data_IF_763789075868
#
_entry.id   IF_763789075868
#
_cell.length_a   1.000
_cell.length_b   1.000
_cell.length_c   1.000
_cell.angle_alpha   90.00
_cell.angle_beta   90.00
_cell.angle_gamma   90.00
#
_symmetry.space_group_name_H-M   'P 1'
#
loop_
_entity.id
_entity.type
_entity.pdbx_description
1 polymer ?
#
# COMPACT_ATOMS: atom_id res chain seq x y z
N UNK A 1 -1.39 -3.31 -1.36
CA UNK A 1 -0.89 -3.86 0.27
C UNK A 1 -1.04 -5.44 0.23
N UNK A 2 -0.10 -5.99 1.27
CA UNK A 2 -0.34 -7.51 1.89
C UNK A 2 -0.86 -6.91 3.26
N UNK A 3 -2.14 -7.54 3.39
CA UNK A 3 -2.51 -7.38 4.87
C UNK A 3 -2.38 -8.36 5.98
N UNK A 4 -2.17 -9.59 4.97
CA UNK A 4 -2.38 -11.21 5.78
C UNK A 4 -1.78 -12.34 4.97
N UNK A 5 -1.49 -13.26 5.72
CA UNK A 5 -0.77 -14.40 5.03
C UNK A 5 -1.38 -14.86 3.94
N UNK A 6 -2.56 -14.96 3.70
CA UNK A 6 -3.42 -15.51 2.82
C UNK A 6 -2.56 -14.65 1.11
N UNK A 7 -2.86 -13.37 1.55
CA UNK A 7 -2.84 -12.44 0.43
C UNK A 7 -0.82 -12.27 0.20
N UNK A 8 -0.51 -12.78 0.96
CA UNK A 8 0.76 -13.16 0.82
C UNK A 8 1.43 -14.03 -0.34
N UNK A 9 0.83 -15.21 -0.01
CA UNK A 9 0.70 -16.63 -0.57
C UNK A 9 0.30 -16.12 -1.54
N UNK A 10 -1.10 -15.74 -1.77
CA UNK A 10 -1.52 -15.64 -3.46
C UNK A 10 -0.40 -14.52 -4.38
N UNK A 11 0.01 -13.36 -3.61
CA UNK A 11 0.66 -12.49 -4.35
C UNK A 11 1.94 -13.22 -4.35
N UNK A 12 2.44 -13.88 -4.22
CA UNK A 12 3.92 -14.42 -4.52
C UNK A 12 3.61 -16.08 -5.70
N UNK A 13 2.28 -16.52 -6.02
CA UNK A 13 2.04 -17.26 -6.37
C UNK A 13 1.75 -16.37 -8.22
N UNK A 14 1.84 -14.89 -7.75
CA UNK A 14 0.79 -13.96 -9.12
C UNK A 14 2.35 -13.76 -9.80
N UNK A 15 3.01 -13.02 -8.72
CA UNK A 15 4.77 -12.74 -9.38
C UNK A 15 5.42 -13.72 -10.38
N UNK A 16 5.24 -15.17 -9.13
CA UNK A 16 5.86 -16.21 -10.51
C UNK A 16 5.00 -16.22 -12.14
N UNK A 17 3.83 -16.34 -12.41
CA UNK A 17 3.31 -15.98 -13.10
C UNK A 17 3.34 -14.71 -14.16
N UNK A 18 3.35 -13.24 -13.16
CA UNK A 18 3.93 -12.65 -14.23
C UNK A 18 5.10 -12.79 -14.74
N UNK A 19 6.18 -13.40 -13.92
CA UNK A 19 7.71 -13.91 -14.25
C UNK A 19 7.96 -14.76 -15.16
N UNK A 20 6.73 -15.55 -15.24
CA UNK A 20 6.97 -16.14 -16.59
C UNK A 20 6.30 -16.08 -17.77
N UNK A 21 5.31 -15.05 -17.48
CA UNK A 21 4.71 -14.10 -18.88
C UNK A 21 5.90 -13.07 -19.59
N UNK A 22 6.52 -12.93 -18.50
CA UNK A 22 7.51 -11.93 -19.16
C UNK A 22 8.89 -12.48 -19.96
N UNK A 23 9.08 -13.55 -19.25
CA UNK A 23 10.37 -14.63 -19.63
C UNK A 23 9.94 -14.96 -21.11
N UNK A 24 8.59 -15.46 -21.22
CA UNK A 24 7.83 -15.53 -22.40
C UNK A 24 7.75 -14.85 -23.48
N UNK A 25 7.84 -13.46 -22.93
CA UNK A 25 7.83 -12.69 -24.48
C UNK A 25 8.83 -12.04 -24.70
N UNK A 26 10.14 -12.49 -23.81
CA UNK A 26 11.53 -11.67 -24.04
C UNK A 26 11.88 -12.70 -24.87
N UNK A 27 11.36 -14.06 -25.12
CA UNK A 27 12.11 -15.39 -25.86
C UNK A 27 11.25 -15.18 -27.35
N UNK A 28 10.33 -14.17 -27.80
CA UNK A 28 9.65 -14.55 -29.21
C UNK A 28 10.61 -13.59 -29.51
N UNK A 29 11.48 -13.92 -30.45
CA UNK A 29 12.23 -12.80 -31.05
C UNK A 29 11.49 -12.34 -32.24
N UNK A 30 10.39 -13.79 -32.92
CA UNK A 30 9.63 -13.11 -33.88
C UNK A 30 8.56 -11.36 -33.48
N UNK A 31 8.25 -11.86 -32.76
CA UNK A 31 7.13 -10.54 -31.78
C UNK A 31 7.94 -9.68 -32.02
N UNK A 32 9.50 -9.54 -31.18
CA UNK A 32 10.24 -8.63 -31.13
C UNK A 32 10.38 -7.73 -32.51
N UNK A 33 10.57 -8.27 -33.55
CA UNK A 33 11.02 -7.59 -34.59
C UNK A 33 9.83 -7.68 -35.57
N UNK A 34 8.84 -7.80 -35.58
CA UNK A 34 7.25 -8.03 -35.81
C UNK A 34 6.58 -6.72 -35.33
N UNK A 35 6.71 -6.21 -34.13
CA UNK A 35 6.14 -5.26 -33.57
C UNK A 35 6.59 -5.04 -32.31
N UNK A 36 8.11 -3.75 -32.59
CA UNK A 36 9.10 -3.45 -31.51
C UNK A 36 7.83 -2.41 -30.24
N UNK A 37 7.50 -1.53 -30.89
CA UNK A 37 6.77 -0.90 -30.04
C UNK A 37 5.66 -1.40 -29.20
N UNK A 38 4.88 -2.42 -29.94
CA UNK A 38 3.66 -3.21 -29.14
C UNK A 38 4.57 -4.02 -28.13
N UNK A 39 5.45 -4.75 -28.59
CA UNK A 39 6.14 -5.49 -27.49
C UNK A 39 7.38 -4.90 -26.39
N UNK A 40 7.40 -3.84 -26.26
CA UNK A 40 7.84 -2.92 -25.31
C UNK A 40 6.51 -2.28 -24.06
N UNK A 41 5.72 -1.90 -24.79
CA UNK A 41 4.57 -1.75 -24.17
C UNK A 41 3.87 -3.10 -23.08
N UNK A 42 3.83 -3.81 -23.93
CA UNK A 42 3.86 -5.39 -23.00
C UNK A 42 4.80 -5.53 -21.93
N UNK A 43 6.05 -5.35 -22.33
CA UNK A 43 7.18 -6.02 -20.90
C UNK A 43 7.56 -4.61 -20.08
N UNK A 44 7.11 -3.92 -20.41
CA UNK A 44 6.74 -2.62 -19.47
C UNK A 44 5.04 -2.54 -18.09
N UNK A 45 4.97 -3.18 -18.74
CA UNK A 45 3.23 -3.23 -18.22
C UNK A 45 4.13 -4.56 -17.51
N UNK A 46 4.51 -5.53 -17.60
CA UNK A 46 4.62 -6.84 -16.86
C UNK A 46 5.84 -6.68 -16.18
N UNK A 47 6.65 -5.84 -16.42
CA UNK A 47 7.80 -5.76 -15.51
C UNK A 47 7.19 -4.71 -14.51
N UNK A 48 6.16 -3.31 -14.99
CA UNK A 48 5.77 -2.59 -13.31
C UNK A 48 5.15 -3.20 -12.64
N UNK A 49 4.11 -4.75 -12.94
CA UNK A 49 3.36 -5.49 -12.10
C UNK A 49 4.43 -6.38 -11.33
N UNK A 50 5.19 -7.14 -11.81
CA UNK A 50 5.74 -7.69 -11.22
C UNK A 50 6.79 -6.67 -9.89
N UNK A 51 7.41 -5.69 -10.49
CA UNK A 51 8.26 -4.80 -9.26
C UNK A 51 7.17 -4.13 -8.22
N UNK A 52 5.98 -3.99 -8.47
CA UNK A 52 5.16 -3.37 -7.80
C UNK A 52 4.93 -4.71 -6.41
N UNK A 53 4.57 -5.45 -7.60
CA UNK A 53 3.80 -6.83 -6.15
C UNK A 53 5.32 -7.43 -5.57
N UNK A 54 6.19 -7.58 -5.76
CA UNK A 54 7.67 -7.61 -5.45
C UNK A 54 8.10 -6.62 -4.13
N UNK A 55 7.87 -5.62 -4.33
CA UNK A 55 8.07 -4.46 -3.76
C UNK A 55 6.86 -4.52 -1.99
N UNK A 56 5.87 -4.79 -2.01
CA UNK A 56 4.54 -5.41 -1.80
C UNK A 56 5.34 -6.59 -0.59
N UNK A 57 5.33 -7.48 -1.16
CA UNK A 57 6.43 -8.75 -0.70
C UNK A 57 7.10 -8.48 0.27
N UNK A 58 8.39 -7.46 -0.34
CA UNK A 58 9.05 -7.35 0.46
C UNK A 58 8.90 -6.22 1.67
N UNK A 59 8.03 -5.59 1.51
CA UNK A 59 7.08 -4.93 2.83
C UNK A 59 6.88 -5.47 3.53
N UNK A 60 5.90 -6.30 3.35
CA UNK A 60 5.17 -7.60 4.42
C UNK A 60 6.50 -8.40 5.42
N UNK A 61 7.17 -9.35 4.23
CA UNK A 61 8.20 -9.67 4.74
C UNK A 61 9.18 -8.91 5.85
N UNK A 62 9.16 -7.64 5.85
CA UNK A 62 10.07 -6.64 6.67
C UNK A 62 9.23 -6.50 8.03
N UNK A 63 7.58 -6.34 7.33
CA UNK A 63 6.89 -6.25 9.14
C UNK A 63 6.78 -7.42 9.76
N UNK A 64 6.83 -8.75 9.43
CA UNK A 64 6.76 -9.95 9.74
C UNK A 64 7.82 -10.28 10.81
N UNK A 65 8.94 -9.82 10.28
CA UNK A 65 10.60 -10.47 10.72
C UNK A 65 10.80 -9.40 11.90
N UNK A 66 10.34 -8.06 11.98
CA UNK A 66 10.54 -6.95 12.99
C UNK A 66 10.39 -7.59 14.38
N UNK A 67 11.54 -7.48 15.23
CA UNK A 67 10.91 -8.02 16.41
C UNK A 67 10.16 -6.96 17.19
N UNK A 68 9.05 -7.92 17.99
CA UNK A 68 8.07 -7.22 18.55
C UNK A 68 8.41 -6.38 19.74
N UNK A 69 9.86 -6.63 20.31
CA UNK A 69 9.56 -5.63 21.33
C UNK A 69 10.49 -4.30 21.27
N UNK A 70 10.60 -3.91 19.66
CA UNK A 70 11.44 -2.67 19.73
C UNK A 70 10.38 -1.78 18.43
N UNK A 71 10.50 -0.82 18.70
CA UNK A 71 9.84 0.18 17.96
C UNK A 71 10.36 0.54 16.40
N UNK A 72 8.66 -0.50 16.17
CA UNK A 72 8.91 0.06 14.28
C UNK A 72 8.73 1.31 13.98
N UNK A 73 9.80 2.14 13.02
CA UNK A 73 9.45 3.81 12.62
C UNK A 73 8.28 2.74 10.79
N UNK A 74 7.45 3.97 11.35
CA UNK A 74 6.01 3.78 10.12
C UNK A 74 6.09 5.42 9.98
N UNK A 75 6.59 5.61 8.67
CA UNK A 75 6.78 7.19 8.11
C UNK A 75 5.48 6.79 6.86
N UNK A 76 4.77 8.19 6.98
CA UNK A 76 3.56 8.95 5.95
C UNK A 76 4.53 9.82 5.32
N UNK A 77 3.68 9.86 3.83
CA UNK A 77 4.23 11.05 3.13
C UNK A 77 3.06 11.89 3.19
N UNK A 78 2.14 11.28 2.80
CA UNK A 78 0.19 11.74 3.03
C UNK A 78 -0.16 11.28 3.47
N UNK A 79 -1.43 12.38 4.20
CA UNK A 79 -2.62 11.78 5.44
C UNK A 79 -3.62 10.58 4.81
N UNK A 80 -3.18 10.51 3.61
CA UNK A 80 -3.93 9.16 2.61
C UNK A 80 -3.59 7.69 3.05
N UNK A 81 -1.64 7.63 3.27
CA UNK A 81 -1.12 6.38 4.06
C UNK A 81 -1.77 6.28 5.32
N UNK A 82 -2.31 7.03 6.22
CA UNK A 82 -2.50 6.60 7.29
C UNK A 82 -3.36 5.09 7.63
N UNK A 83 -4.75 4.97 6.65
CA UNK A 83 -4.80 3.51 6.96
C UNK A 83 -3.89 2.37 6.64
N UNK A 84 -2.81 2.13 6.03
CA UNK A 84 -1.91 1.44 6.04
C UNK A 84 -1.14 1.29 7.25
N UNK A 85 -0.83 2.83 7.92
CA UNK A 85 0.01 2.49 8.87
C UNK A 85 -0.90 1.43 10.05
N UNK A 86 -2.01 1.82 10.33
CA UNK A 86 -2.84 0.86 10.91
C UNK A 86 -2.73 -0.78 10.70
N UNK A 87 -2.72 -0.74 9.27
CA UNK A 87 -2.22 -2.43 8.72
C UNK A 87 -1.10 -2.91 9.40
N UNK A 88 -0.03 -1.81 8.70
CA UNK A 88 1.60 -2.45 9.08
C UNK A 88 1.88 -2.46 10.78
N UNK A 89 1.16 -1.48 11.41
CA UNK A 89 1.74 -1.47 12.95
C UNK A 89 0.72 -2.96 13.10
N UNK A 90 -0.26 -2.95 13.12
CA UNK A 90 -0.79 -4.71 13.26
C UNK A 90 0.27 -5.70 12.99
N UNK A 91 0.32 -6.11 11.66
CA UNK A 91 1.59 -6.70 11.22
C UNK A 91 2.43 -6.96 12.14
N UNK A 92 3.23 -5.91 12.12
CA UNK A 92 4.81 -5.63 12.90
C UNK A 92 4.35 -6.10 14.36
N UNK A 93 3.26 -5.58 15.09
CA UNK A 93 3.29 -6.49 16.34
C UNK A 93 2.31 -7.31 16.34
N UNK A 94 2.54 -8.82 15.33
CA UNK A 94 2.06 -9.73 15.33
C UNK A 94 0.40 -9.98 15.70
N UNK A 95 0.03 -8.97 15.54
CA UNK A 95 -1.78 -9.36 15.72
C UNK A 95 -2.50 -9.75 14.73
N UNK A 96 -3.45 -10.46 15.15
CA UNK A 96 -4.30 -11.35 14.61
C UNK A 96 -5.16 -10.05 14.34
N UNK A 97 -6.36 -9.85 13.24
CA UNK A 97 -7.26 -9.23 13.40
C UNK A 97 -8.23 -9.40 14.55
N UNK A 98 -8.56 -10.29 15.00
CA UNK A 98 -9.37 -10.83 16.49
C UNK A 98 -8.42 -10.08 17.30
N UNK A 99 -6.95 -10.46 17.97
CA UNK A 99 -6.91 -9.85 18.92
C UNK A 99 -6.37 -8.25 18.72
N UNK A 100 -6.28 -7.45 17.64
CA UNK A 100 -6.50 -6.04 17.43
C UNK A 100 -8.07 -5.76 18.17
N UNK A 101 -8.77 -6.56 17.43
CA UNK A 101 -10.40 -6.64 18.01
C UNK A 101 -10.70 -6.38 18.76
N UNK A 102 -10.28 -7.32 19.52
CA UNK A 102 -10.49 -7.58 21.60
C UNK A 102 -9.58 -6.36 22.26
N UNK A 103 -8.30 -6.02 21.24
CA UNK A 103 -7.89 -4.59 22.30
C UNK A 103 -8.55 -3.49 22.11
N UNK A 104 -9.56 -3.26 20.41
CA UNK A 104 -9.70 -1.87 20.34
C UNK A 104 -11.11 -2.18 21.00
N UNK A 105 -11.77 -3.09 21.28
CA UNK A 105 -13.30 -3.15 22.35
C UNK A 105 -14.40 -3.23 21.28
N UNK A 106 -14.01 -3.87 19.53
CA UNK A 106 -14.93 -3.76 19.16
C UNK A 106 -14.98 -5.04 17.98
N UNK A 107 -15.82 -5.33 17.08
CA UNK A 107 -15.41 -7.13 16.68
C UNK A 107 -14.94 -7.48 15.72
N UNK A 108 -14.27 -8.21 15.54
CA UNK A 108 -13.72 -9.31 15.00
C UNK A 108 -13.54 -8.67 12.81
N UNK A 109 -15.70 -9.17 12.83
CA UNK A 109 -15.95 -8.09 11.70
C UNK A 109 -15.60 -7.09 11.19
N UNK A 110 -15.72 -6.16 12.07
CA UNK A 110 -15.39 -4.66 11.97
C UNK A 110 -13.82 -4.50 11.56
N UNK A 111 -12.92 -4.51 11.95
CA UNK A 111 -11.67 -4.72 11.95
C UNK A 111 -11.58 -5.28 10.97
N UNK A 112 -11.58 -6.55 9.99
CA UNK A 112 -11.95 -7.51 8.98
C UNK A 112 -12.22 -6.10 7.71
N UNK A 113 -13.84 -5.91 7.90
CA UNK A 113 -14.10 -4.71 7.30
C UNK A 113 -12.88 -3.25 6.70
N UNK A 114 -13.29 -2.84 7.96
CA UNK A 114 -11.96 -1.60 7.54
C UNK A 114 -10.82 -2.31 6.92
N UNK A 115 -10.00 -2.75 7.79
CA UNK A 115 -8.91 -3.31 6.80
C UNK A 115 -9.12 -3.85 5.33
N UNK A 116 -10.24 -4.43 5.22
CA UNK A 116 -10.15 -4.81 3.71
C UNK A 116 -10.23 -3.33 2.80
N UNK A 117 -11.79 -2.76 3.32
CA UNK A 117 -11.60 -1.26 2.72
C UNK A 117 -10.80 -0.05 3.01
N UNK A 118 -9.69 -0.18 3.84
CA UNK A 118 -8.64 0.67 4.17
C UNK A 118 -9.48 1.99 5.16
N UNK A 119 -9.88 1.44 5.75
CA UNK A 119 -10.69 2.11 6.84
C UNK A 119 -11.52 3.41 6.29
N UNK A 120 -11.74 3.14 4.88
CA UNK A 120 -12.35 4.05 4.26
C UNK A 120 -13.83 4.50 5.34
N UNK A 121 -14.53 4.02 5.75
CA UNK A 121 -15.97 3.69 5.62
C UNK A 121 -15.64 3.89 7.91
N UNK A 122 -14.95 3.54 8.09
CA UNK A 122 -14.35 4.11 9.70
C UNK A 122 -14.57 5.43 10.22
N UNK A 123 -15.13 5.31 10.87
CA UNK A 123 -15.42 6.68 11.37
C UNK A 123 -13.86 7.37 12.43
N UNK A 124 -13.72 8.62 12.69
CA UNK A 124 -12.59 8.99 13.04
C UNK A 124 -12.39 8.33 14.77
N UNK A 125 -13.68 8.70 15.72
CA UNK A 125 -13.58 7.22 16.73
C UNK A 125 -13.05 6.02 16.48
N UNK A 126 -13.56 4.99 15.65
CA UNK A 126 -12.96 3.78 15.07
C UNK A 126 -11.94 3.76 14.79
N UNK A 127 -11.03 5.23 14.39
CA UNK A 127 -10.17 4.43 13.84
C UNK A 127 -9.10 5.00 15.13
N UNK A 128 -9.33 6.16 15.81
CA UNK A 128 -8.79 6.32 17.39
C UNK A 128 -8.95 4.56 18.22
N UNK A 129 -9.89 4.06 18.23
CA UNK A 129 -9.76 2.80 19.36
C UNK A 129 -8.61 1.78 18.75
N UNK A 130 -8.73 2.22 17.32
CA UNK A 130 -7.70 1.34 16.96
C UNK A 130 -6.10 1.73 16.97
N UNK A 131 -5.74 2.69 16.80
CA UNK A 131 -4.68 3.50 17.43
C UNK A 131 -4.41 3.31 18.64
N UNK A 132 -5.27 3.59 19.58
CA UNK A 132 -4.97 3.66 20.96
C UNK A 132 -4.65 2.33 21.32
N UNK A 133 -5.13 1.05 20.67
CA UNK A 133 -5.15 -0.44 20.65
C UNK A 133 -3.62 -0.97 20.21
N UNK A 134 -3.10 -0.12 19.26
CA UNK A 134 -1.98 -0.12 18.99
C UNK A 134 -0.66 0.64 19.31
N UNK A 135 -1.34 1.50 20.52
CA UNK A 135 -0.35 2.41 21.02
C UNK A 135 0.61 3.04 20.09
N UNK A 136 0.19 3.69 18.88
CA UNK A 136 0.88 4.67 17.69
C UNK A 136 1.16 5.55 18.41
N UNK A 137 2.53 6.09 18.33
CA UNK A 137 3.31 7.51 18.82
C UNK A 137 3.05 8.11 17.68
N UNK A 138 3.04 9.39 18.08
CA UNK A 138 3.85 10.22 17.21
C UNK A 138 4.81 10.32 17.19
N UNK A 139 6.03 10.62 16.22
CA UNK A 139 7.65 11.23 16.80
C UNK A 139 7.47 12.27 15.44
N UNK A 140 8.13 13.73 16.23
CA UNK A 140 8.22 15.01 15.39
C UNK A 140 7.10 15.63 15.06
N UNK A 141 5.91 15.28 14.56
CA UNK A 141 4.39 15.48 14.28
C UNK A 141 4.10 16.74 13.51
N UNK A 142 5.21 16.79 12.79
CA UNK A 142 4.79 17.72 11.86
C UNK A 142 4.06 18.06 11.18
N UNK A 143 2.92 18.77 10.68
CA UNK A 143 2.21 19.40 9.73
C UNK A 143 2.22 20.77 9.54
N UNK A 144 2.27 20.41 7.91
CA UNK A 144 2.92 21.72 6.98
C UNK A 144 1.55 22.52 6.20
N UNK A 145 1.05 23.86 6.83
CA UNK A 145 -0.10 24.22 6.19
C UNK A 145 0.70 25.53 5.04
N UNK A 146 0.27 25.33 3.83
CA UNK A 146 0.97 26.12 2.80
C UNK A 146 0.14 27.34 2.17
N UNK A 147 0.40 28.29 3.42
CA UNK A 147 -0.65 29.48 3.52
C UNK A 147 -0.74 30.67 2.45
N UNK A 148 0.12 30.36 1.86
CA UNK A 148 0.35 31.30 -0.05
C UNK A 148 -0.36 29.99 -0.57
N UNK A 149 -0.15 29.10 -1.06
CA UNK A 149 -0.96 28.51 -1.51
C UNK A 149 -2.52 27.56 -1.40
N UNK A 150 -2.43 28.21 -0.15
CA UNK A 150 -3.90 27.41 0.60
C UNK A 150 -4.95 28.15 -0.23
N UNK A 151 -5.61 26.61 -0.55
CA UNK A 151 -7.32 26.87 -1.18
C UNK A 151 -8.10 27.27 -0.78
N UNK A 152 -8.62 28.60 -1.38
CA UNK A 152 -9.49 29.42 -0.97
C UNK A 152 -11.35 28.75 -1.45
N UNK A 153 -11.03 27.60 -2.44
CA UNK A 153 -12.76 27.28 -3.01
C UNK A 153 -12.89 25.70 -1.92
N UNK A 154 -14.45 25.42 -1.83
CA UNK A 154 -14.84 24.66 -1.46
C UNK A 154 -14.01 23.33 -1.85
N UNK A 155 -13.83 21.81 -1.13
CA UNK A 155 -13.06 20.60 -1.70
C UNK A 155 -14.43 20.08 -1.73
N UNK A 156 -14.82 19.79 -2.98
CA UNK A 156 -15.88 18.57 -3.42
C UNK A 156 -15.70 17.19 -3.26
N UNK A 157 -16.46 16.05 -2.94
CA UNK A 157 -16.38 15.13 -2.71
C UNK A 157 -16.12 14.20 -3.85
N UNK A 158 -15.83 14.73 -4.63
CA UNK A 158 -15.74 14.32 -6.40
C UNK A 158 -13.87 14.47 -6.36
N UNK A 159 -13.45 15.43 -6.06
CA UNK A 159 -12.17 15.56 -6.06
C UNK A 159 -11.76 14.51 -4.83
N UNK A 160 -11.63 14.65 -3.88
CA UNK A 160 -11.59 13.70 -2.68
C UNK A 160 -11.93 12.47 -3.20
N UNK A 161 -12.19 11.65 -4.16
CA UNK A 161 -12.20 10.64 -4.44
C UNK A 161 -11.01 10.40 -5.99
N UNK A 162 -11.05 11.55 -6.49
CA UNK A 162 -10.01 11.45 -7.58
C UNK A 162 -8.92 11.92 -7.28
N UNK A 163 -8.12 11.98 -6.31
CA UNK A 163 -7.41 12.68 -5.54
C UNK A 163 -6.58 11.20 -5.28
N UNK A 164 -7.04 10.44 -4.99
CA UNK A 164 -6.69 9.28 -4.67
C UNK A 164 -5.98 8.00 -5.69
N UNK A 165 -6.95 8.40 -6.69
CA UNK A 165 -6.36 7.45 -8.17
C UNK A 165 -5.30 8.29 -8.51
N UNK A 166 -4.78 9.15 -8.47
CA UNK A 166 -3.74 10.21 -9.34
C UNK A 166 -2.60 10.16 -8.73
N UNK A 167 -2.30 9.61 -6.72
CA UNK A 167 -1.47 9.01 -5.67
C UNK A 167 -0.91 7.95 -6.26
N UNK A 168 -1.32 7.17 -6.79
CA UNK A 168 -1.03 5.72 -7.49
C UNK A 168 -0.19 6.67 -8.92
N UNK A 169 -0.73 7.15 -9.69
CA UNK A 169 0.01 7.24 -11.10
C UNK A 169 0.63 8.00 -10.62
N UNK A 170 0.79 8.96 -9.83
CA UNK A 170 2.46 10.34 -9.89
C UNK A 170 3.71 9.48 -9.13
N UNK A 171 3.30 8.36 -8.46
CA UNK A 171 4.45 7.51 -7.80
C UNK A 171 5.04 6.11 -9.22
N UNK A 172 3.95 6.23 -9.96
CA UNK A 172 4.16 5.16 -11.09
C UNK A 172 4.97 6.24 -12.82
N UNK A 173 5.43 7.77 -12.28
CA UNK A 173 5.94 8.38 -13.14
C UNK A 173 6.87 9.05 -12.35
N UNK A 174 7.12 9.03 -11.36
CA UNK A 174 8.50 9.71 -10.21
C UNK A 174 9.82 8.31 -10.63
N UNK A 175 9.24 7.10 -10.68
CA UNK A 175 10.30 6.02 -10.84
C UNK A 175 11.01 5.44 -12.26
N UNK A 176 10.05 6.00 -13.19
CA UNK A 176 10.32 5.82 -14.39
C UNK A 176 11.51 7.07 -15.02
N UNK A 177 11.64 8.23 -13.96
CA UNK A 177 12.47 9.18 -14.66
C UNK A 177 14.00 9.04 -13.48
N UNK A 178 14.21 8.41 -12.72
CA UNK A 178 15.31 7.93 -12.09
C UNK A 178 16.55 7.19 -12.72
N UNK A 179 15.80 6.62 -13.80
CA UNK A 179 16.69 5.36 -14.13
C UNK A 179 16.56 6.07 -15.47
N UNK A 180 16.49 6.75 -16.13
CA UNK A 180 17.10 7.80 -17.46
C UNK A 180 18.46 8.46 -17.26
#
# INVERSE_FOLDING_TARGET
>A
MIKDEKQYKLTQQLVGEFEKSLAAIEKDEHRIKADPDGWEIIRGSLKYHVDKLTAEIAEYERLISHDRHEPIPLTIENFNDLPQILIKARIAAKLSQKELADLAGITTEQIQRYEDNDYEDASFLEIKFVIDALDIKIHKGELIVPLDTLRRTPVTKEELLFSRSRTHSKLERQTSKQVQ
#
